data_IF_721454930258
#
_entry.id   IF_721454930258
#
_cell.length_a   1.000
_cell.length_b   1.000
_cell.length_c   1.000
_cell.angle_alpha   90.00
_cell.angle_beta   90.00
_cell.angle_gamma   90.00
#
_symmetry.space_group_name_H-M   'P 1'
#
loop_
_entity.id
_entity.type
_entity.pdbx_description
1 polymer ?
#
# COMPACT_ATOMS: atom_id res chain seq x y z
N UNK A 1 41.84 -12.14 -23.02
CA UNK A 1 43.27 -12.44 -23.77
C UNK A 1 42.87 -13.27 -24.45
N UNK A 2 42.13 -14.42 -24.32
CA UNK A 2 41.95 -15.65 -25.55
C UNK A 2 41.77 -14.99 -27.00
N UNK A 3 41.02 -14.26 -27.28
CA UNK A 3 40.88 -13.65 -28.56
C UNK A 3 42.18 -13.07 -29.49
N UNK A 4 43.03 -12.44 -28.78
CA UNK A 4 44.61 -12.32 -29.54
C UNK A 4 44.98 -13.77 -29.75
N UNK A 5 45.22 -14.33 -28.59
CA UNK A 5 45.99 -15.91 -29.30
C UNK A 5 45.02 -16.44 -30.86
N UNK A 6 43.83 -16.52 -30.68
CA UNK A 6 42.73 -17.24 -31.81
C UNK A 6 43.26 -16.04 -32.94
N UNK A 7 43.42 -14.84 -33.11
CA UNK A 7 43.34 -14.35 -34.14
C UNK A 7 44.82 -14.56 -34.76
N UNK A 8 46.10 -14.63 -33.70
CA UNK A 8 47.32 -15.02 -34.21
C UNK A 8 47.34 -15.76 -34.52
N UNK A 9 47.00 -17.08 -33.98
CA UNK A 9 46.79 -18.44 -35.14
C UNK A 9 46.30 -18.93 -36.04
N UNK A 10 44.81 -17.81 -36.23
CA UNK A 10 44.31 -17.63 -37.61
C UNK A 10 45.16 -17.13 -39.05
N UNK A 11 45.58 -16.04 -38.47
CA UNK A 11 46.97 -15.09 -39.49
C UNK A 11 47.99 -16.45 -39.90
N UNK A 12 48.42 -17.05 -38.74
CA UNK A 12 49.43 -17.83 -39.27
C UNK A 12 49.02 -19.13 -40.10
N UNK A 13 47.94 -19.86 -39.90
CA UNK A 13 47.51 -20.40 -40.85
C UNK A 13 47.13 -20.21 -41.88
N UNK A 14 46.74 -19.35 -42.37
CA UNK A 14 46.01 -18.36 -43.43
C UNK A 14 47.87 -18.00 -43.94
N UNK A 15 48.50 -17.69 -43.63
CA UNK A 15 49.81 -18.14 -44.61
C UNK A 15 50.79 -19.10 -44.50
N UNK A 16 49.87 -20.36 -44.30
CA UNK A 16 50.99 -21.60 -44.33
C UNK A 16 51.95 -21.46 -42.94
N UNK A 17 52.11 -20.84 -42.23
CA UNK A 17 53.17 -20.50 -41.15
C UNK A 17 53.45 -21.96 -40.21
N UNK A 18 54.07 -22.72 -39.78
CA UNK A 18 54.07 -23.42 -39.02
C UNK A 18 54.41 -22.32 -37.78
N UNK A 19 54.35 -23.03 -36.25
CA UNK A 19 54.66 -22.39 -35.01
C UNK A 19 56.28 -22.34 -34.85
N UNK A 20 56.94 -23.54 -35.17
CA UNK A 20 58.47 -23.63 -35.30
C UNK A 20 58.89 -22.68 -36.34
N UNK A 21 58.12 -22.38 -37.59
CA UNK A 21 58.74 -21.44 -38.28
C UNK A 21 58.63 -20.16 -37.71
N UNK A 22 57.72 -19.70 -37.27
CA UNK A 22 57.25 -18.21 -36.93
C UNK A 22 58.69 -18.01 -35.59
N UNK A 23 58.70 -18.86 -34.11
CA UNK A 23 59.50 -19.01 -33.55
C UNK A 23 60.73 -18.91 -34.10
N UNK A 24 61.92 -19.46 -35.30
CA UNK A 24 63.08 -19.42 -36.32
C UNK A 24 62.67 -17.77 -36.70
N UNK A 25 61.86 -17.50 -36.92
CA UNK A 25 61.78 -16.15 -37.84
C UNK A 25 62.00 -15.03 -36.21
N UNK A 26 61.36 -15.35 -35.20
CA UNK A 26 61.43 -14.15 -34.31
C UNK A 26 62.86 -14.53 -33.26
N UNK A 27 63.74 -15.59 -33.52
CA UNK A 27 64.42 -15.95 -32.52
C UNK A 27 64.21 -16.50 -31.69
N UNK A 28 63.03 -17.15 -31.08
CA UNK A 28 62.11 -17.86 -30.10
C UNK A 28 62.22 -19.31 -30.37
N UNK A 29 61.50 -19.26 -28.72
CA UNK A 29 60.97 -21.03 -28.92
C UNK A 29 59.51 -20.81 -29.48
N UNK A 30 59.14 -22.60 -30.30
CA UNK A 30 58.30 -22.93 -30.68
C UNK A 30 57.25 -22.91 -29.09
N UNK A 31 57.62 -22.98 -28.23
CA UNK A 31 56.96 -23.08 -26.90
C UNK A 31 55.84 -21.70 -26.51
N UNK A 32 57.18 -20.87 -26.52
CA UNK A 32 56.40 -19.16 -26.49
C UNK A 32 55.35 -19.15 -27.60
N UNK A 33 55.54 -18.81 -28.78
CA UNK A 33 54.27 -19.26 -29.77
C UNK A 33 53.47 -19.50 -29.53
N UNK A 34 53.41 -20.81 -28.97
CA UNK A 34 52.03 -21.44 -28.62
C UNK A 34 51.99 -21.13 -27.41
N UNK A 35 52.15 -20.82 -26.75
CA UNK A 35 51.68 -19.90 -25.34
C UNK A 35 50.80 -18.36 -25.53
N UNK A 36 51.60 -17.87 -26.68
CA UNK A 36 50.66 -16.50 -27.09
C UNK A 36 49.43 -17.33 -28.12
N UNK A 37 49.43 -18.37 -28.61
CA UNK A 37 48.18 -18.62 -29.15
C UNK A 37 47.51 -19.02 -28.29
N UNK A 38 47.81 -19.48 -27.43
CA UNK A 38 46.62 -20.16 -26.46
C UNK A 38 46.22 -19.26 -25.09
N UNK A 39 46.63 -18.29 -25.41
CA UNK A 39 45.86 -16.99 -24.34
C UNK A 39 46.80 -17.01 -23.25
N UNK A 40 48.02 -17.73 -22.61
CA UNK A 40 49.02 -18.29 -21.33
C UNK A 40 49.57 -17.10 -21.49
N UNK A 41 50.03 -16.12 -22.58
CA UNK A 41 50.82 -14.94 -22.48
C UNK A 41 50.60 -13.68 -23.86
N UNK A 42 51.56 -12.74 -23.59
CA UNK A 42 51.14 -11.98 -24.64
C UNK A 42 52.55 -11.54 -25.13
N UNK A 43 53.08 -11.45 -26.46
CA UNK A 43 54.17 -10.46 -26.97
C UNK A 43 54.31 -9.73 -26.52
N UNK A 44 55.51 -9.73 -26.32
CA UNK A 44 55.82 -7.63 -25.90
C UNK A 44 55.41 -6.95 -26.79
N UNK A 45 56.39 -5.76 -27.31
CA UNK A 45 55.74 -4.60 -28.30
C UNK A 45 57.05 -4.78 -29.28
N UNK A 46 57.97 -5.12 -29.05
CA UNK A 46 58.91 -5.33 -30.27
C UNK A 46 58.21 -7.21 -31.08
N UNK A 47 58.42 -7.74 -30.46
CA UNK A 47 57.64 -9.31 -30.70
C UNK A 47 56.59 -8.71 -31.63
N UNK A 48 55.37 -7.98 -31.14
CA UNK A 48 54.00 -7.19 -31.82
C UNK A 48 54.97 -6.94 -33.08
N UNK A 49 55.64 -5.97 -33.23
CA UNK A 49 56.31 -5.39 -34.17
C UNK A 49 56.88 -6.57 -35.01
N UNK A 50 57.16 -7.28 -34.51
CA UNK A 50 57.59 -8.67 -35.50
C UNK A 50 57.24 -9.52 -36.61
N UNK A 51 56.23 -9.86 -35.53
CA UNK A 51 54.61 -10.55 -36.08
C UNK A 51 54.14 -9.34 -37.13
N UNK A 52 53.98 -8.41 -36.86
CA UNK A 52 52.98 -7.46 -38.18
C UNK A 52 54.00 -7.79 -39.46
N UNK A 53 55.07 -7.46 -39.14
CA UNK A 53 55.93 -7.67 -40.47
C UNK A 53 56.20 -9.11 -40.98
N UNK A 54 56.52 -9.82 -40.06
CA UNK A 54 56.55 -11.06 -40.54
C UNK A 54 55.15 -11.59 -41.16
N UNK A 55 53.99 -11.28 -41.13
CA UNK A 55 52.65 -11.57 -41.23
C UNK A 55 52.46 -10.26 -42.59
N UNK A 56 52.62 -9.01 -42.86
CA UNK A 56 51.98 -8.38 -43.43
C UNK A 56 50.88 -7.56 -42.97
N UNK A 57 50.84 -7.26 -41.89
CA UNK A 57 49.49 -6.99 -41.43
C UNK A 57 49.94 -5.66 -40.56
N UNK A 58 48.35 -4.97 -40.42
CA UNK A 58 49.56 -3.81 -38.88
C UNK A 58 48.76 -4.58 -37.57
N UNK A 59 49.59 -3.64 -36.94
CA UNK A 59 49.43 -3.92 -35.38
C UNK A 59 47.97 -3.93 -34.89
N UNK A 60 47.10 -3.08 -35.73
CA UNK A 60 45.87 -3.58 -34.80
C UNK A 60 45.11 -4.43 -35.37
N UNK A 61 45.69 -5.03 -36.24
CA UNK A 61 44.36 -6.35 -37.08
C UNK A 61 45.34 -7.26 -36.21
N UNK A 62 46.26 -7.65 -35.66
CA UNK A 62 46.86 -8.23 -34.56
C UNK A 62 46.55 -8.37 -33.78
N UNK A 63 46.19 -7.15 -32.96
CA UNK A 63 45.30 -6.92 -31.64
C UNK A 63 43.81 -6.82 -31.67
N UNK A 64 43.45 -7.17 -32.66
CA UNK A 64 42.00 -7.50 -33.35
C UNK A 64 41.09 -6.03 -32.98
N UNK A 65 41.70 -5.22 -33.45
CA UNK A 65 40.70 -3.49 -33.24
C UNK A 65 39.30 -3.55 -34.07
N UNK A 66 39.33 -5.12 -35.54
CA UNK A 66 38.00 -4.80 -35.56
C UNK A 66 37.09 -6.03 -34.99
N UNK A 67 37.67 -6.56 -33.63
CA UNK A 67 36.20 -6.82 -33.14
C UNK A 67 36.26 -6.61 -31.76
N UNK A 68 37.20 -5.60 -31.33
CA UNK A 68 36.92 -4.45 -30.72
C UNK A 68 35.95 -3.64 -31.51
N UNK A 69 35.43 -3.65 -32.44
CA UNK A 69 34.55 -2.98 -33.31
C UNK A 69 33.11 -3.78 -33.02
N UNK A 70 32.88 -4.05 -32.27
CA UNK A 70 31.33 -3.66 -31.55
C UNK A 70 30.71 -3.51 -32.93
N UNK A 71 30.08 -4.13 -33.74
CA UNK A 71 29.55 -3.69 -34.91
C UNK A 71 28.44 -2.83 -34.53
N UNK A 72 28.91 -1.32 -35.23
CA UNK A 72 28.47 -0.14 -34.35
C UNK A 72 26.47 -0.04 -34.83
N UNK A 73 26.40 -1.22 -36.16
CA UNK A 73 24.87 -1.69 -36.43
C UNK A 73 24.67 -2.28 -35.40
N UNK A 74 25.14 -3.74 -35.28
CA UNK A 74 24.77 -4.43 -33.85
C UNK A 74 24.65 -3.37 -32.47
N UNK A 75 25.55 -2.32 -32.16
CA UNK A 75 25.25 -1.78 -30.83
C UNK A 75 23.90 -1.03 -30.92
N UNK A 76 24.05 -0.21 -32.21
CA UNK A 76 23.28 0.29 -31.73
C UNK A 76 21.46 -0.64 -32.07
N UNK A 77 21.48 -1.61 -32.72
CA UNK A 77 19.93 -2.43 -32.82
C UNK A 77 20.08 -2.88 -31.50
N UNK A 78 20.78 -2.96 -30.62
CA UNK A 78 20.75 -3.36 -29.16
C UNK A 78 20.49 -2.35 -27.90
N UNK A 79 21.27 -1.56 -28.72
CA UNK A 79 20.96 -0.17 -27.61
C UNK A 79 19.36 0.28 -28.04
N UNK A 80 18.69 0.48 -29.20
CA UNK A 80 17.02 0.26 -29.72
C UNK A 80 16.40 -0.40 -29.17
N UNK A 81 16.47 -1.73 -28.56
CA UNK A 81 15.77 -2.77 -28.38
C UNK A 81 15.98 -2.91 -26.91
N UNK A 82 17.15 -2.56 -26.19
CA UNK A 82 16.86 -2.28 -24.75
C UNK A 82 16.13 -0.84 -24.40
N UNK A 83 16.55 0.06 -25.34
CA UNK A 83 15.27 1.54 -25.16
C UNK A 83 13.82 0.87 -25.26
N UNK A 84 13.71 0.63 -26.20
CA UNK A 84 12.11 -0.52 -25.95
C UNK A 84 11.61 -1.09 -25.05
N UNK A 85 12.74 -1.83 -24.71
CA UNK A 85 12.55 -2.53 -23.49
C UNK A 85 12.47 -2.02 -22.23
N UNK A 86 13.47 -1.58 -21.83
CA UNK A 86 13.51 -0.07 -20.63
C UNK A 86 11.61 1.08 -20.34
N UNK A 87 11.54 1.33 -21.44
CA UNK A 87 10.19 2.16 -21.85
C UNK A 87 9.19 1.42 -21.68
N UNK A 88 8.96 0.06 -22.24
CA UNK A 88 7.75 -0.95 -21.69
C UNK A 88 8.00 -1.36 -20.01
N UNK A 89 9.02 -1.64 -19.64
CA UNK A 89 9.01 -1.99 -18.34
C UNK A 89 8.95 -0.82 -17.41
N UNK A 90 8.85 0.03 -17.96
CA UNK A 90 8.71 1.70 -17.30
C UNK A 90 7.32 1.80 -16.87
N UNK A 91 6.77 1.66 -18.11
CA UNK A 91 4.89 1.90 -18.36
C UNK A 91 4.23 0.45 -17.48
N UNK A 92 5.23 -0.72 -17.55
CA UNK A 92 4.42 -1.69 -16.71
C UNK A 92 4.45 -1.32 -15.16
N UNK A 93 6.04 -1.09 -14.40
CA UNK A 93 6.04 -0.41 -13.26
C UNK A 93 4.55 0.77 -12.78
N UNK A 94 4.63 1.69 -13.20
CA UNK A 94 3.41 2.49 -13.90
C UNK A 94 2.64 2.11 -13.68
N UNK A 95 1.58 1.33 -14.35
CA UNK A 95 0.23 0.40 -14.42
C UNK A 95 0.10 -0.72 -12.95
N UNK A 96 1.30 -1.32 -12.73
CA UNK A 96 1.07 -1.82 -11.40
C UNK A 96 0.89 -1.25 -10.23
N UNK A 97 1.94 0.15 -10.04
CA UNK A 97 1.51 0.88 -8.89
C UNK A 97 0.31 1.49 -9.00
N UNK A 98 -0.25 2.18 -10.05
CA UNK A 98 -1.37 2.49 -10.33
C UNK A 98 -2.69 1.42 -9.75
N UNK A 99 -2.80 0.34 -9.97
CA UNK A 99 -3.39 -0.53 -9.89
C UNK A 99 -3.58 -0.95 -8.37
N UNK A 100 -2.14 -1.13 -7.47
CA UNK A 100 -1.91 -1.12 -5.74
C UNK A 100 -2.54 0.02 -5.65
N UNK A 101 -2.48 1.33 -5.78
CA UNK A 101 -3.22 2.43 -5.32
C UNK A 101 -4.49 2.79 -5.31
N UNK A 102 -5.61 2.06 -6.40
CA UNK A 102 -6.69 1.94 -6.51
C UNK A 102 -7.18 0.38 -5.52
N UNK A 103 -6.64 -0.27 -5.27
CA UNK A 103 -6.86 -1.25 -4.30
C UNK A 103 -7.12 -0.95 -2.81
N UNK A 104 -5.86 -0.55 -2.53
CA UNK A 104 -5.75 0.30 -1.27
C UNK A 104 -6.85 1.03 -1.15
N UNK A 105 -7.18 2.37 -1.68
CA UNK A 105 -8.45 2.61 -1.73
C UNK A 105 -9.82 2.30 -1.63
N UNK A 106 -10.18 1.39 -2.35
CA UNK A 106 -11.14 0.41 -2.56
C UNK A 106 -11.08 0.20 -1.48
N UNK A 107 -9.95 -0.53 -0.92
CA UNK A 107 -10.12 -1.55 0.60
C UNK A 107 -10.58 -0.91 1.37
N UNK A 108 -9.89 0.88 1.79
CA UNK A 108 -9.84 1.30 2.75
C UNK A 108 -11.81 2.07 2.42
N UNK A 109 -11.95 2.47 1.80
CA UNK A 109 -13.39 3.17 1.66
C UNK A 109 -14.71 1.73 1.70
N UNK A 110 -14.09 0.21 1.84
CA UNK A 110 -14.71 -0.47 2.10
C UNK A 110 -15.07 -0.82 3.59
N UNK A 111 -14.03 -1.11 3.86
CA UNK A 111 -13.52 -0.74 5.83
C UNK A 111 -14.45 0.44 6.20
N UNK A 112 -14.48 1.76 5.60
CA UNK A 112 -15.31 2.52 6.45
C UNK A 112 -16.74 2.34 7.23
N UNK A 113 -17.05 2.13 5.26
CA UNK A 113 -18.35 1.62 5.58
C UNK A 113 -19.06 0.04 6.04
N UNK A 114 -17.72 -1.18 6.51
CA UNK A 114 -18.10 -2.14 7.42
C UNK A 114 -18.25 -1.67 8.72
N UNK A 115 -17.34 -0.40 9.21
CA UNK A 115 -17.06 0.39 10.55
C UNK A 115 -18.24 0.96 10.82
N UNK A 116 -19.38 1.56 9.57
CA UNK A 116 -19.85 2.70 9.98
C UNK A 116 -21.43 1.11 10.31
N UNK A 117 -21.09 0.49 9.28
CA UNK A 117 -22.36 -0.53 9.75
C UNK A 117 -22.43 -1.06 10.78
N UNK A 118 -21.25 -1.72 11.54
CA UNK A 118 -21.03 -2.18 13.52
C UNK A 118 -21.72 -1.10 13.59
N UNK A 119 -21.08 -0.07 13.63
CA UNK A 119 -21.65 1.06 14.61
C UNK A 119 -23.27 1.19 14.70
N UNK A 120 -23.68 1.37 13.40
CA UNK A 120 -25.38 1.09 13.46
C UNK A 120 -26.18 0.09 14.51
N UNK A 121 -25.48 -1.51 13.92
CA UNK A 121 -26.06 -2.55 14.86
C UNK A 121 -25.78 -2.70 16.33
N UNK A 122 -24.84 -2.03 16.84
CA UNK A 122 -24.58 -1.54 18.08
C UNK A 122 -25.51 -0.70 18.93
N UNK A 123 -25.60 0.73 17.98
CA UNK A 123 -26.86 1.93 18.23
C UNK A 123 -27.98 1.26 18.17
N UNK A 124 -28.75 0.41 17.25
CA UNK A 124 -30.18 -0.41 16.94
C UNK A 124 -30.45 -1.46 18.41
N UNK A 125 -28.91 -2.32 18.81
CA UNK A 125 -29.38 -3.25 20.11
C UNK A 125 -28.93 -3.04 21.42
N UNK A 126 -28.56 -1.23 21.41
CA UNK A 126 -28.59 -0.46 23.06
C UNK A 126 -30.05 -0.64 23.04
N UNK A 127 -30.34 -0.95 24.47
CA UNK A 127 -31.86 -1.24 24.67
C UNK A 127 -32.00 -0.04 25.64
N UNK A 128 -32.81 0.60 25.15
CA UNK A 128 -33.63 2.19 25.63
C UNK A 128 -34.03 2.10 27.03
N UNK A 129 -32.93 2.17 27.88
CA UNK A 129 -33.09 1.93 28.95
C UNK A 129 -34.24 3.25 29.37
N UNK A 130 -35.61 2.67 29.84
CA UNK A 130 -36.48 3.50 30.34
C UNK A 130 -35.82 3.93 31.97
N UNK A 131 -35.93 5.16 31.70
CA UNK A 131 -35.57 5.76 33.03
C UNK A 131 -37.26 6.45 33.05
N UNK A 132 -37.65 5.96 34.95
CA UNK A 132 -38.75 6.55 35.39
C UNK A 132 -37.81 7.26 36.10
N UNK A 133 -39.03 8.97 35.99
CA UNK A 133 -38.68 9.76 37.38
C UNK A 133 -40.38 10.44 37.80
N UNK A 134 -39.92 10.68 38.96
CA UNK A 134 -41.12 10.68 39.65
C UNK A 134 -41.14 12.44 39.46
N UNK A 135 -41.99 12.89 38.97
CA UNK A 135 -42.93 14.07 39.05
C UNK A 135 -43.57 14.56 40.15
N UNK A 136 -43.67 15.48 40.63
CA UNK A 136 -43.84 16.51 41.84
C UNK A 136 -45.19 17.65 41.75
N UNK A 137 -45.76 17.82 42.35
CA UNK A 137 -46.12 19.22 42.09
C UNK A 137 -46.84 19.87 41.00
N UNK A 138 -47.62 18.09 40.08
CA UNK A 138 -48.44 18.31 39.13
C UNK A 138 -49.98 18.26 39.26
N UNK A 139 -50.62 19.08 38.35
CA UNK A 139 -51.91 19.37 38.04
C UNK A 139 -52.72 18.63 37.23
N UNK A 140 -51.80 18.90 35.94
CA UNK A 140 -52.15 18.63 34.99
C UNK A 140 -50.99 18.28 33.57
N UNK A 141 -51.07 16.81 32.97
CA UNK A 141 -49.84 16.87 31.90
C UNK A 141 -50.72 16.58 30.78
N UNK A 142 -50.27 17.25 29.36
CA UNK A 142 -50.48 17.26 27.97
C UNK A 142 -49.01 16.65 27.52
N UNK A 143 -49.59 15.27 26.53
CA UNK A 143 -48.73 14.60 26.10
C UNK A 143 -48.85 14.66 24.61
N UNK A 144 -48.00 14.22 24.03
CA UNK A 144 -48.30 14.81 22.35
C UNK A 144 -48.07 13.09 21.94
N UNK A 145 -49.01 12.88 21.02
CA UNK A 145 -49.07 11.37 20.40
C UNK A 145 -48.65 11.60 18.87
N UNK A 146 -48.10 10.23 18.83
CA UNK A 146 -48.16 10.39 17.23
C UNK A 146 -49.35 9.53 16.23
N UNK A 147 -49.43 9.65 15.11
CA UNK A 147 -50.37 8.54 14.14
C UNK A 147 -50.78 7.51 14.37
N UNK A 148 -50.05 7.01 15.24
CA UNK A 148 -50.66 5.67 16.05
C UNK A 148 -50.85 5.30 17.56
N UNK A 149 -50.74 6.74 18.16
CA UNK A 149 -51.33 7.24 19.62
C UNK A 149 -49.89 6.80 20.49
N UNK A 150 -49.04 6.64 20.09
CA UNK A 150 -47.99 6.88 21.26
C UNK A 150 -47.58 7.66 21.32
N UNK A 151 -47.14 7.90 22.74
CA UNK A 151 -46.57 9.20 23.27
C UNK A 151 -45.03 9.59 22.81
N UNK A 152 -45.24 11.01 22.00
CA UNK A 152 -44.03 10.71 21.73
C UNK A 152 -43.20 11.97 22.23
N UNK A 153 -43.88 12.45 23.38
CA UNK A 153 -43.63 13.39 24.12
C UNK A 153 -44.58 14.30 24.73
N UNK A 154 -43.90 15.63 25.48
CA UNK A 154 -44.84 16.51 26.46
C UNK A 154 -45.30 17.55 26.11
N UNK A 155 -46.60 17.99 25.41
CA UNK A 155 -46.79 19.37 24.45
C UNK A 155 -46.86 20.69 26.44
N UNK A 156 -47.48 20.10 27.50
CA UNK A 156 -47.15 20.92 28.69
C UNK A 156 -47.77 20.55 29.74
N UNK A 157 -47.16 21.29 31.12
CA UNK A 157 -47.29 20.42 32.36
C UNK A 157 -47.48 22.24 32.95
N UNK A 158 -48.63 21.81 33.88
CA UNK A 158 -49.34 22.27 34.95
C UNK A 158 -49.33 22.02 35.96
N UNK A 159 -48.49 23.22 36.88
CA UNK A 159 -48.31 22.71 38.44
C UNK A 159 -49.70 22.83 39.37
N UNK A 160 -49.67 22.26 40.74
CA UNK A 160 -50.86 22.67 41.29
C UNK A 160 -51.63 24.14 41.40
N UNK A 161 -49.90 24.85 41.67
CA UNK A 161 -49.94 26.54 41.50
C UNK A 161 -50.61 27.27 40.11
N UNK A 162 -51.40 26.63 39.07
CA UNK A 162 -51.68 26.70 38.15
C UNK A 162 -50.98 27.53 37.34
N UNK A 163 -49.16 27.14 37.36
CA UNK A 163 -48.44 27.83 36.27
C UNK A 163 -48.44 26.81 35.12
N UNK A 164 -48.74 27.36 34.17
CA UNK A 164 -48.08 26.37 32.73
C UNK A 164 -46.75 26.79 32.10
N UNK A 165 -46.41 25.46 31.85
CA UNK A 165 -45.21 25.03 31.30
C UNK A 165 -45.19 24.09 29.69
N UNK A 166 -44.97 25.18 28.57
CA UNK A 166 -45.11 24.58 27.44
C UNK A 166 -43.80 24.29 27.10
N UNK A 167 -43.53 22.87 26.16
CA UNK A 167 -42.88 22.27 25.48
C UNK A 167 -41.40 21.98 27.07
N UNK A 168 -41.95 21.72 28.23
CA UNK A 168 -40.79 21.59 28.99
C UNK A 168 -39.69 20.74 28.75
N UNK A 169 -38.65 20.76 28.87
CA UNK A 169 -37.26 19.90 29.05
C UNK A 169 -36.98 19.09 29.88
N UNK A 170 -36.35 18.41 30.25
CA UNK A 170 -36.06 17.37 31.35
C UNK A 170 -35.18 18.45 32.23
N UNK A 171 -34.45 18.71 31.84
CA UNK A 171 -33.57 20.25 32.25
C UNK A 171 -34.37 21.01 33.11
N UNK A 172 -35.34 21.44 32.34
CA UNK A 172 -36.12 22.90 32.68
C UNK A 172 -37.10 22.39 33.93
N UNK A 173 -37.95 21.25 34.05
CA UNK A 173 -38.20 20.41 35.20
C UNK A 173 -37.55 19.97 36.35
N UNK A 174 -36.19 19.69 36.10
CA UNK A 174 -35.19 19.70 36.96
C UNK A 174 -34.80 21.10 38.03
N UNK A 175 -34.48 21.63 37.44
CA UNK A 175 -34.15 23.07 37.69
C UNK A 175 -35.34 23.62 38.45
N UNK A 176 -36.66 23.76 38.09
CA UNK A 176 -37.89 23.85 39.02
C UNK A 176 -38.15 22.62 40.05
N UNK A 177 -37.64 21.85 40.14
CA UNK A 177 -37.34 20.67 41.56
C UNK A 177 -39.23 20.16 41.29
N UNK A 178 -39.91 19.83 39.86
CA UNK A 178 -40.58 19.53 39.39
C UNK A 178 -40.62 18.00 39.08
N UNK A 179 -39.47 17.58 39.31
CA UNK A 179 -38.99 16.16 39.15
C UNK A 179 -37.93 15.67 40.21
N UNK A 180 -37.77 14.37 40.86
CA UNK A 180 -36.67 14.07 41.79
C UNK A 180 -36.06 13.71 40.62
N UNK A 181 -34.70 13.95 41.08
CA UNK A 181 -33.63 13.19 40.70
C UNK A 181 -33.61 11.86 40.41
N UNK A 182 -33.46 10.83 39.22
CA UNK A 182 -33.85 9.33 39.65
C UNK A 182 -32.63 8.81 40.32
N UNK A 183 -32.77 8.22 40.95
CA UNK A 183 -31.89 6.95 42.08
C UNK A 183 -31.48 6.24 40.46
N UNK A 184 -30.50 6.02 40.58
CA UNK A 184 -30.39 5.08 39.55
C UNK A 184 -31.23 3.55 39.90
N UNK A 185 -31.84 2.74 39.25
CA UNK A 185 -31.95 1.47 39.89
C UNK A 185 -31.94 0.84 38.71
N UNK A 186 -31.29 0.26 38.33
CA UNK A 186 -30.37 -0.98 37.21
C UNK A 186 -31.96 -1.85 37.26
N UNK A 187 -32.66 -2.06 36.45
CA UNK A 187 -33.73 -2.71 36.11
C UNK A 187 -34.94 -3.33 36.88
N UNK A 188 -35.21 -1.96 37.12
CA UNK A 188 -36.36 -2.56 37.94
C UNK A 188 -37.78 -3.35 37.27
N UNK A 189 -38.17 -4.58 37.09
CA UNK A 189 -39.01 -5.26 37.15
C UNK A 189 -40.64 -4.36 37.12
N UNK A 190 -41.36 -4.49 35.79
CA UNK A 190 -42.46 -3.18 35.69
C UNK A 190 -43.24 -3.83 36.24
N UNK A 191 -43.69 -4.53 37.36
CA UNK A 191 -44.50 -4.87 38.26
C UNK A 191 -44.16 -3.98 39.75
N UNK A 192 -42.96 -4.05 40.02
CA UNK A 192 -42.56 -3.55 40.93
C UNK A 192 -42.39 -2.25 41.08
N UNK A 193 -42.20 -1.33 39.39
CA UNK A 193 -42.31 0.05 39.48
C UNK A 193 -44.27 0.05 39.66
N UNK A 194 -45.08 -0.26 39.20
CA UNK A 194 -46.43 -0.05 39.51
C UNK A 194 -46.62 0.08 41.11
N UNK A 195 -46.15 -1.01 41.46
CA UNK A 195 -46.62 -1.12 42.90
C UNK A 195 -45.74 0.15 44.21
N UNK A 196 -44.59 0.43 43.61
CA UNK A 196 -44.09 1.90 44.15
C UNK A 196 -44.56 2.66 43.64
N UNK A 197 -45.26 3.19 42.56
CA UNK A 197 -45.75 4.29 41.99
C UNK A 197 -47.37 4.62 43.06
N UNK A 198 -47.87 3.53 43.29
CA UNK A 198 -49.23 3.58 44.04
C UNK A 198 -48.83 3.99 45.41
N UNK A 199 -47.34 3.37 46.19
CA UNK A 199 -46.90 3.65 47.48
C UNK A 199 -47.02 4.94 47.97
N UNK A 200 -46.55 5.96 46.97
CA UNK A 200 -46.70 7.53 47.53
C UNK A 200 -47.91 8.24 47.34
N UNK A 201 -48.27 7.86 46.18
CA UNK A 201 -50.01 8.38 46.37
C UNK A 201 -51.16 7.46 47.11
N UNK A 202 -51.12 6.36 47.77
CA UNK A 202 -51.82 6.26 49.07
C UNK A 202 -51.18 6.90 50.43
N UNK A 203 -50.26 7.64 50.55
CA UNK A 203 -49.82 8.57 51.30
C UNK A 203 -50.28 9.98 51.69
N UNK A 204 -50.79 10.26 50.19
CA UNK A 204 -51.47 11.83 49.84
C UNK A 204 -52.95 11.92 49.98
N UNK A 205 -53.54 10.49 50.52
CA UNK A 205 -54.77 10.05 50.84
C UNK A 205 -55.08 10.48 52.42
N UNK A 206 -55.04 11.91 52.84
CA UNK A 206 -55.37 12.46 54.18
C UNK A 206 -55.85 14.13 53.91
#
# INVERSE_FOLDING_TARGET
>A
MIEFGITLKKIRLAKGYSQRFVAEQLNLTRQTVSKWENGRGYPDFENLVLLSELYGVSIDQLVNRKTLNLDRQKVLQMNRKREKVLWLTRQAKILVIAVLTVLVVVSGITFVIAQREQAREEAETVPISRYYVYAVDLKRVVLKKDKTGATTGIISVTTKNNEKIQHPTLTDLTRRRLIIKPKIVESMDPDKVEALSKAPLARNIK
#
